data_IF_904837225080
#
_entry.id   IF_904837225080
#
_cell.length_a   1.000
_cell.length_b   1.000
_cell.length_c   1.000
_cell.angle_alpha   90.00
_cell.angle_beta   90.00
_cell.angle_gamma   90.00
#
_symmetry.space_group_name_H-M   'P 1'
#
loop_
_entity.id
_entity.type
_entity.pdbx_description
1 polymer ?
#
# COMPACT_ATOMS: atom_id res chain seq x y z
N UNK A 1 -0.92 -37.72 15.53
CA UNK A 1 0.00 -37.21 14.59
C UNK A 1 -0.12 -35.55 15.27
N UNK A 2 -1.34 -34.93 15.63
CA UNK A 2 -1.65 -33.99 16.13
C UNK A 2 -0.43 -33.75 17.61
N UNK A 3 -0.98 -34.86 18.44
CA UNK A 3 -0.49 -34.93 19.86
C UNK A 3 1.06 -34.48 19.51
N UNK A 4 1.89 -35.52 18.59
CA UNK A 4 3.33 -35.87 18.37
C UNK A 4 3.40 -34.73 17.81
N UNK A 5 3.05 -33.86 17.26
CA UNK A 5 3.08 -32.09 16.97
C UNK A 5 3.00 -30.86 18.34
N UNK A 6 2.22 -31.50 19.04
CA UNK A 6 1.85 -30.42 20.37
C UNK A 6 3.00 -30.77 21.28
N UNK A 7 3.58 -31.89 21.29
CA UNK A 7 4.39 -32.59 22.03
C UNK A 7 6.17 -31.67 21.77
N UNK A 8 6.33 -31.74 20.37
CA UNK A 8 7.17 -31.26 19.74
C UNK A 8 7.38 -29.85 19.49
N UNK A 9 6.31 -29.00 20.34
CA UNK A 9 5.99 -27.84 20.14
C UNK A 9 6.27 -27.24 21.48
N UNK A 10 5.71 -28.10 22.56
CA UNK A 10 6.32 -27.26 23.80
C UNK A 10 7.81 -27.79 24.65
N UNK A 11 8.19 -28.60 23.23
CA UNK A 11 10.04 -28.41 23.67
C UNK A 11 10.97 -27.03 23.68
N UNK A 12 9.79 -26.07 22.44
CA UNK A 12 10.81 -25.06 22.68
C UNK A 12 10.60 -23.74 23.74
N UNK A 13 11.18 -23.01 24.22
CA UNK A 13 11.12 -22.15 24.87
C UNK A 13 10.03 -21.28 24.53
N UNK A 14 9.52 -20.36 25.53
CA UNK A 14 8.22 -19.73 25.38
C UNK A 14 8.75 -18.69 23.85
N UNK A 15 10.07 -17.75 24.48
CA UNK A 15 10.03 -16.92 23.40
C UNK A 15 10.56 -17.39 22.25
N UNK A 16 10.57 -18.41 21.90
CA UNK A 16 10.60 -19.13 20.27
C UNK A 16 9.68 -19.50 19.76
N UNK A 17 8.56 -19.73 20.61
CA UNK A 17 7.07 -20.04 20.45
C UNK A 17 6.43 -18.87 19.63
N UNK A 18 6.87 -17.86 20.43
CA UNK A 18 6.27 -16.53 20.02
C UNK A 18 6.62 -15.80 19.07
N UNK A 19 8.27 -15.85 18.87
CA UNK A 19 8.92 -15.65 17.80
C UNK A 19 8.38 -16.53 16.40
N UNK A 20 8.43 -17.96 16.40
CA UNK A 20 7.69 -18.15 15.86
C UNK A 20 6.33 -18.28 14.78
N UNK A 21 5.17 -17.79 15.98
CA UNK A 21 3.94 -17.09 15.50
C UNK A 21 3.62 -16.16 15.20
N UNK A 22 4.42 -15.15 16.01
CA UNK A 22 4.58 -13.82 14.99
C UNK A 22 5.98 -13.90 13.23
N UNK A 23 6.52 -14.48 13.11
CA UNK A 23 6.93 -14.82 11.67
C UNK A 23 5.86 -15.54 11.05
N UNK A 24 5.47 -16.45 11.26
CA UNK A 24 4.39 -16.96 10.58
C UNK A 24 3.13 -16.14 10.25
N UNK A 25 3.10 -14.60 11.17
CA UNK A 25 1.30 -13.86 10.81
C UNK A 25 1.98 -12.82 10.06
N UNK A 26 3.77 -12.85 10.09
CA UNK A 26 4.04 -11.92 9.61
C UNK A 26 3.93 -12.34 8.18
N UNK A 27 4.84 -13.71 7.71
CA UNK A 27 4.50 -14.10 6.18
C UNK A 27 3.49 -14.34 5.62
N UNK A 28 2.67 -14.46 6.30
CA UNK A 28 0.55 -14.78 6.11
C UNK A 28 0.37 -13.54 5.45
N UNK A 29 0.62 -12.40 6.00
CA UNK A 29 0.48 -10.80 5.66
C UNK A 29 0.73 -10.85 4.41
N UNK A 30 2.65 -11.05 4.50
CA UNK A 30 3.53 -10.08 3.27
C UNK A 30 2.96 -10.91 2.26
N UNK A 31 3.28 -12.52 2.35
CA UNK A 31 2.97 -13.05 1.35
C UNK A 31 2.19 -12.94 0.19
N UNK A 32 0.30 -12.99 0.84
CA UNK A 32 -0.67 -12.28 -0.02
C UNK A 32 -0.36 -10.73 -0.34
N UNK A 33 0.25 -9.94 0.41
CA UNK A 33 0.49 -8.58 -0.37
C UNK A 33 1.42 -8.00 -1.46
N UNK A 34 2.43 -9.32 -1.32
CA UNK A 34 3.83 -8.89 -2.67
C UNK A 34 3.24 -9.82 -3.64
N UNK A 35 2.65 -10.56 -3.67
CA UNK A 35 1.58 -11.37 -4.66
C UNK A 35 0.48 -10.19 -5.61
N UNK A 36 -0.52 -9.65 -4.41
CA UNK A 36 -1.17 -8.13 -4.77
C UNK A 36 -0.35 -7.32 -5.41
N UNK A 37 0.54 -7.15 -5.15
CA UNK A 37 1.68 -5.76 -5.85
C UNK A 37 1.86 -6.45 -7.06
N UNK A 38 2.40 -7.73 -7.29
CA UNK A 38 2.96 -8.34 -8.74
C UNK A 38 1.41 -7.85 -9.68
N UNK A 39 0.49 -8.33 -9.05
CA UNK A 39 -0.83 -9.19 -10.20
C UNK A 39 -1.81 -7.67 -10.26
N UNK A 40 -1.28 -6.76 -9.28
CA UNK A 40 -1.90 -5.55 -9.67
C UNK A 40 -1.47 -4.82 -10.97
N UNK A 41 0.25 -4.88 -11.21
CA UNK A 41 0.47 -4.34 -12.27
C UNK A 41 0.44 -5.09 -13.12
N UNK A 42 -0.58 -6.47 -13.26
CA UNK A 42 -1.29 -6.96 -14.49
C UNK A 42 -2.56 -6.45 -14.40
N UNK A 43 -3.50 -6.21 -13.92
CA UNK A 43 -4.49 -5.60 -13.48
C UNK A 43 -4.79 -4.46 -13.87
N UNK A 44 -3.54 -3.50 -14.01
CA UNK A 44 -3.64 -2.03 -14.43
C UNK A 44 -3.60 -1.98 -15.69
N UNK A 45 -2.59 -3.17 -16.40
CA UNK A 45 -2.29 -2.60 -17.79
C UNK A 45 -3.51 -3.51 -18.75
N UNK A 46 -4.06 -4.54 -17.83
CA UNK A 46 -5.42 -5.00 -18.45
C UNK A 46 -6.56 -3.92 -18.20
N UNK A 47 -6.66 -3.39 -17.32
CA UNK A 47 -7.96 -2.41 -16.91
C UNK A 47 -7.79 -1.38 -18.30
N UNK A 48 -6.69 -0.39 -18.05
CA UNK A 48 -6.26 0.32 -19.00
C UNK A 48 -6.20 -0.32 -20.36
N UNK A 49 -5.87 -1.36 -20.73
CA UNK A 49 -6.09 -1.92 -21.76
C UNK A 49 -7.02 -1.85 -23.04
N UNK A 50 -8.28 -2.56 -21.77
CA UNK A 50 -9.56 -2.15 -22.26
C UNK A 50 -10.33 -0.84 -22.17
N UNK A 51 -9.97 -0.03 -21.83
CA UNK A 51 -10.62 1.50 -21.74
C UNK A 51 -9.87 1.98 -22.86
N UNK A 52 -9.06 1.39 -23.52
CA UNK A 52 -7.95 2.27 -24.41
C UNK A 52 -8.44 1.61 -25.34
N UNK A 53 -9.59 0.60 -25.59
CA UNK A 53 -10.03 -0.45 -27.08
C UNK A 53 -8.53 -1.20 -27.05
N UNK A 54 -7.92 -1.66 -26.49
CA UNK A 54 -6.91 -2.41 -26.76
C UNK A 54 -6.19 -4.12 -25.94
N UNK A 55 -5.81 -5.02 -26.40
CA UNK A 55 -5.28 -6.24 -25.72
C UNK A 55 -4.25 -5.85 -25.01
N UNK A 56 -4.35 -5.67 -23.51
CA UNK A 56 -3.24 -5.62 -22.68
C UNK A 56 -2.79 -6.76 -22.68
N UNK A 57 -1.16 -7.41 -21.90
CA UNK A 57 -1.24 -8.68 -21.74
C UNK A 57 -1.47 -9.25 -22.34
N UNK A 58 -1.17 -10.54 -23.10
CA UNK A 58 -1.75 -11.51 -23.13
C UNK A 58 -1.18 -13.46 -23.68
N UNK A 59 0.51 -12.86 -23.63
CA UNK A 59 1.39 -13.90 -24.76
C UNK A 59 1.79 -14.37 -23.64
N UNK A 60 2.41 -14.56 -22.19
CA UNK A 60 3.06 -15.12 -21.28
C UNK A 60 1.63 -15.80 -20.35
N UNK A 61 2.01 -17.00 -20.89
CA UNK A 61 0.58 -18.25 -20.16
C UNK A 61 -0.31 -17.64 -20.52
N UNK A 62 -1.64 -18.53 -20.01
CA UNK A 62 -2.85 -18.40 -20.20
C UNK A 62 -3.43 -16.73 -20.05
N UNK A 63 -4.11 -15.96 -20.97
CA UNK A 63 -4.03 -15.22 -21.33
C UNK A 63 -3.18 -13.92 -19.97
N UNK A 64 -1.71 -14.18 -20.74
CA UNK A 64 -1.11 -13.12 -19.76
C UNK A 64 -0.81 -13.19 -17.92
N UNK A 65 -0.80 -14.31 -17.18
CA UNK A 65 -1.39 -14.57 -16.32
C UNK A 65 0.52 -14.53 -15.46
N UNK A 66 1.09 -15.08 -16.48
CA UNK A 66 2.24 -15.16 -16.25
C UNK A 66 2.96 -14.59 -16.05
N UNK A 67 2.58 -12.89 -16.89
CA UNK A 67 3.48 -11.94 -17.07
C UNK A 67 4.21 -11.23 -16.12
N UNK A 68 3.78 -11.19 -14.41
CA UNK A 68 4.20 -10.29 -13.60
C UNK A 68 5.47 -11.58 -12.48
N UNK A 69 5.47 -12.67 -13.27
CA UNK A 69 6.56 -13.48 -12.56
C UNK A 69 7.64 -13.35 -13.80
N UNK A 70 7.35 -13.08 -14.92
CA UNK A 70 8.34 -12.52 -16.11
C UNK A 70 9.04 -11.57 -15.85
N UNK A 71 8.34 -10.85 -15.63
CA UNK A 71 8.70 -8.87 -15.56
C UNK A 71 9.72 -8.76 -14.36
N UNK A 72 9.21 -9.79 -13.10
CA UNK A 72 10.19 -9.91 -11.83
C UNK A 72 11.32 -10.90 -12.44
N UNK A 73 10.96 -11.40 -12.75
CA UNK A 73 12.13 -12.82 -12.90
C UNK A 73 13.61 -11.50 -13.68
N UNK A 74 12.87 -10.84 -14.99
CA UNK A 74 13.62 -10.03 -15.87
C UNK A 74 14.30 -8.92 -14.73
N UNK A 75 13.63 -8.43 -13.92
CA UNK A 75 14.25 -7.50 -13.31
C UNK A 75 15.93 -7.93 -12.24
N UNK A 76 14.77 -8.88 -11.69
CA UNK A 76 15.65 -9.96 -10.74
C UNK A 76 17.28 -10.32 -11.32
N UNK A 77 17.29 -10.89 -12.68
CA UNK A 77 18.48 -10.92 -13.42
C UNK A 77 19.28 -10.43 -14.55
N UNK A 78 18.58 -9.02 -13.92
CA UNK A 78 19.33 -7.79 -14.80
C UNK A 78 20.34 -7.29 -14.02
N UNK A 79 21.41 -6.82 -14.94
CA UNK A 79 22.61 -6.32 -14.09
C UNK A 79 22.14 -4.66 -13.46
N UNK A 80 22.54 -4.87 -11.99
CA UNK A 80 22.74 -3.47 -11.07
C UNK A 80 24.05 -2.86 -11.73
N UNK A 81 23.56 -1.14 -12.24
CA UNK A 81 24.76 -0.60 -12.84
C UNK A 81 24.44 0.70 -11.41
N UNK A 82 25.59 1.03 -11.25
CA UNK A 82 26.09 2.23 -10.37
C UNK A 82 26.57 2.87 -11.26
N UNK A 83 26.70 4.28 -11.44
CA UNK A 83 27.04 5.28 -12.12
C UNK A 83 28.76 5.29 -10.73
N UNK A 84 29.80 5.79 -12.02
CA UNK A 84 31.07 5.99 -11.49
C UNK A 84 30.99 7.24 -10.68
N UNK A 85 30.48 8.22 -10.55
CA UNK A 85 30.35 9.26 -9.59
C UNK A 85 29.01 9.04 -8.86
N UNK A 86 28.29 8.15 -8.04
CA UNK A 86 27.21 7.84 -7.18
C UNK A 86 28.18 7.19 -6.37
N UNK A 87 27.25 7.68 -5.62
CA UNK A 87 27.74 7.48 -3.59
C UNK A 87 26.74 5.71 -3.41
N UNK A 88 27.80 5.34 -3.89
CA UNK A 88 27.46 3.58 -3.94
C UNK A 88 26.73 2.86 -2.38
N UNK A 89 26.61 3.67 -1.19
CA UNK A 89 26.06 2.94 -0.04
C UNK A 89 24.81 3.45 -0.20
N UNK A 90 24.32 4.91 -0.46
CA UNK A 90 23.31 5.56 -0.61
C UNK A 90 22.85 5.50 -2.12
N UNK A 91 22.89 4.54 -2.66
CA UNK A 91 22.39 4.29 -3.77
C UNK A 91 21.88 2.71 -3.83
N UNK A 92 22.65 2.22 -2.94
CA UNK A 92 21.86 0.76 -2.93
C UNK A 92 20.55 0.99 -1.50
N UNK A 93 21.21 1.74 -0.32
CA UNK A 93 20.30 2.03 1.18
C UNK A 93 19.09 2.79 0.42
N UNK A 94 18.44 3.40 -0.38
CA UNK A 94 17.84 4.25 -1.37
C UNK A 94 16.22 3.32 -1.62
N UNK A 95 16.38 2.63 -2.01
CA UNK A 95 15.74 1.39 -2.44
C UNK A 95 14.82 0.87 -1.16
N UNK A 96 15.72 0.28 -0.55
CA UNK A 96 15.88 -0.23 0.88
C UNK A 96 14.51 0.94 1.92
N UNK A 97 15.11 2.33 1.73
CA UNK A 97 14.46 3.14 2.69
C UNK A 97 12.87 3.62 2.12
N UNK A 98 12.77 3.50 1.19
CA UNK A 98 11.69 3.60 0.42
C UNK A 98 10.16 2.45 0.53
N UNK A 99 11.14 1.40 0.36
CA UNK A 99 10.12 -0.24 0.54
C UNK A 99 10.20 -0.81 2.22
N UNK A 100 11.30 -0.51 2.68
CA UNK A 100 11.08 -1.15 4.15
C UNK A 100 10.06 -0.72 5.06
N UNK A 101 9.19 0.76 4.66
CA UNK A 101 8.77 1.69 5.62
C UNK A 101 6.92 0.81 5.02
N UNK A 102 6.96 1.21 4.23
CA UNK A 102 5.89 0.76 3.03
C UNK A 102 5.07 -0.94 3.33
N UNK A 103 6.03 -2.16 3.79
CA UNK A 103 5.57 -3.14 4.06
C UNK A 103 5.87 -2.93 5.87
N UNK A 104 6.28 -2.35 6.53
CA UNK A 104 6.50 -2.30 7.82
C UNK A 104 4.94 -1.61 8.33
N UNK A 105 4.04 -0.58 7.82
CA UNK A 105 3.27 -0.15 7.77
C UNK A 105 1.82 -1.01 8.11
N UNK A 106 1.91 -2.28 7.71
CA UNK A 106 0.98 -3.45 7.37
C UNK A 106 0.73 -3.91 8.94
N UNK A 107 1.90 -3.96 9.90
CA UNK A 107 2.06 -4.50 10.80
C UNK A 107 0.74 -3.88 12.10
N UNK A 108 0.29 -2.86 11.62
CA UNK A 108 -0.96 -2.55 12.50
C UNK A 108 -2.56 -2.20 12.00
N UNK A 109 -2.67 -2.99 10.79
CA UNK A 109 -3.57 -3.01 9.82
C UNK A 109 -4.51 -4.13 10.45
N UNK A 110 -5.52 -3.86 11.11
CA UNK A 110 -6.48 -4.70 11.80
C UNK A 110 -7.11 -5.04 10.22
N UNK A 111 -7.44 -6.37 9.85
CA UNK A 111 -7.70 -7.10 8.65
C UNK A 111 -9.76 -7.32 9.46
N UNK A 112 -9.63 -7.95 10.83
CA UNK A 112 -10.75 -8.08 11.36
C UNK A 112 -10.41 -7.17 12.49
N UNK A 113 -12.07 -8.12 13.55
CA UNK A 113 -11.75 -7.53 15.02
C UNK A 113 -10.72 -8.16 15.83
N UNK A 114 -10.38 -9.47 15.29
CA UNK A 114 -9.70 -10.61 15.58
C UNK A 114 -8.29 -10.92 15.18
N UNK A 115 -8.20 -10.17 13.77
CA UNK A 115 -6.98 -10.94 12.96
C UNK A 115 -6.18 -8.96 13.07
N UNK A 116 -5.47 -9.25 13.22
CA UNK A 116 -3.92 -7.93 13.29
C UNK A 116 -2.64 -8.88 13.54
N UNK A 117 -1.59 -8.03 13.42
CA UNK A 117 -0.21 -8.69 13.78
C UNK A 117 0.05 -8.02 15.16
N UNK A 118 -0.46 -6.72 15.33
CA UNK A 118 -0.11 -5.82 16.27
C UNK A 118 -1.06 -5.12 16.90
N UNK A 119 -1.71 -4.92 17.93
CA UNK A 119 -2.86 -3.31 18.07
C UNK A 119 -2.39 -2.42 18.67
N UNK A 120 -1.68 -1.60 18.41
CA UNK A 120 -1.49 0.03 18.98
C UNK A 120 -2.27 1.03 19.01
N UNK A 121 -2.38 1.56 20.39
CA UNK A 121 -3.17 2.74 20.54
C UNK A 121 -3.21 4.08 19.87
N UNK A 122 -1.63 4.30 19.08
CA UNK A 122 -0.99 5.21 17.99
C UNK A 122 -0.56 4.48 16.53
N UNK A 123 -2.20 3.38 16.60
CA UNK A 123 -1.92 3.02 14.68
C UNK A 123 -1.29 3.59 14.06
N UNK A 124 -2.16 5.11 14.26
CA UNK A 124 -2.14 5.86 12.70
C UNK A 124 -1.21 6.80 12.74
N UNK A 125 -0.47 7.25 13.93
CA UNK A 125 0.24 7.71 14.15
C UNK A 125 1.66 6.85 13.67
N UNK A 126 1.68 5.82 13.71
CA UNK A 126 2.66 4.67 13.13
C UNK A 126 2.75 4.63 11.65
N UNK A 127 1.29 4.69 11.34
CA UNK A 127 1.25 4.89 9.35
C UNK A 127 2.27 6.08 9.36
N UNK A 128 2.21 6.87 9.55
CA UNK A 128 2.02 8.64 9.05
C UNK A 128 3.46 8.59 9.21
N UNK A 129 3.80 8.15 10.21
CA UNK A 129 5.75 8.31 10.91
C UNK A 129 6.03 7.33 9.91
N UNK A 130 5.88 6.19 9.52
CA UNK A 130 6.61 5.11 8.14
C UNK A 130 5.92 5.73 6.65
N UNK A 131 5.10 6.00 6.40
CA UNK A 131 4.94 7.21 5.13
C UNK A 131 5.46 8.09 5.28
N UNK A 132 6.08 9.16 6.47
CA UNK A 132 6.95 10.30 5.82
C UNK A 132 8.48 9.61 5.66
N UNK A 133 8.80 8.55 6.05
CA UNK A 133 10.23 8.09 5.82
C UNK A 133 10.23 7.76 4.43
N UNK A 134 9.48 7.17 3.81
CA UNK A 134 9.39 7.04 2.29
C UNK A 134 9.59 7.86 1.34
N UNK A 135 9.43 9.17 1.38
CA UNK A 135 10.47 10.53 1.06
C UNK A 135 11.10 10.65 1.12
N UNK A 136 12.12 9.95 1.86
CA UNK A 136 13.44 10.37 2.67
C UNK A 136 14.24 9.40 1.35
N UNK A 137 13.87 8.12 1.19
CA UNK A 137 14.17 7.27 -0.20
C UNK A 137 14.37 7.77 -1.20
N UNK A 138 13.45 8.68 -1.52
CA UNK A 138 13.17 9.38 -2.88
C UNK A 138 14.40 10.69 -2.76
N UNK A 139 14.13 10.98 -2.12
CA UNK A 139 15.48 12.49 -1.81
C UNK A 139 16.75 11.80 -2.19
N UNK A 140 17.20 10.42 -1.18
CA UNK A 140 18.41 10.03 -1.35
C UNK A 140 18.91 9.29 -2.20
N UNK A 141 17.45 8.95 -3.24
CA UNK A 141 18.00 8.24 -4.24
C UNK A 141 18.35 9.45 -5.55
N UNK A 142 17.76 10.50 -5.57
CA UNK A 142 18.30 11.65 -6.66
C UNK A 142 19.54 12.17 -6.39
N UNK A 143 19.68 12.01 -4.87
CA UNK A 143 21.27 12.72 -3.91
C UNK A 143 21.83 12.27 -4.75
N UNK A 144 22.12 10.43 -4.18
CA UNK A 144 22.91 9.32 -4.46
C UNK A 144 23.62 9.08 -5.88
N UNK A 145 22.91 9.66 -7.04
CA UNK A 145 22.97 9.20 -8.29
C UNK A 145 23.73 9.86 -8.84
N UNK A 146 24.09 11.35 -8.37
CA UNK A 146 25.33 12.27 -8.80
C UNK A 146 24.62 12.78 -10.44
N UNK A 147 23.25 12.78 -10.63
CA UNK A 147 22.73 13.23 -11.50
C UNK A 147 21.88 14.58 -11.73
N UNK A 148 22.34 15.25 -12.37
CA UNK A 148 20.88 16.59 -12.55
C UNK A 148 19.94 16.10 -12.39
N UNK A 149 19.13 15.41 -13.24
CA UNK A 149 17.61 15.06 -13.96
C UNK A 149 17.24 14.11 -12.91
N UNK A 150 18.27 13.28 -11.88
CA UNK A 150 17.60 12.55 -11.02
C UNK A 150 17.15 13.71 -9.52
N UNK A 151 18.40 14.71 -9.37
CA UNK A 151 18.21 15.23 -7.88
C UNK A 151 17.37 16.31 -8.36
N UNK A 152 16.90 16.95 -9.53
CA UNK A 152 15.75 17.58 -9.42
C UNK A 152 14.70 16.51 -9.49
N UNK A 153 14.47 15.68 -10.16
CA UNK A 153 13.06 14.86 -10.20
C UNK A 153 12.86 14.36 -8.58
N UNK A 154 13.86 14.19 -7.78
CA UNK A 154 13.74 13.82 -6.62
C UNK A 154 13.19 15.11 -5.88
N UNK A 155 13.37 16.43 -6.14
CA UNK A 155 13.12 17.49 -5.33
C UNK A 155 11.87 17.89 -5.32
N UNK A 156 11.41 17.37 -7.02
CA UNK A 156 10.28 17.84 -7.32
C UNK A 156 9.30 16.99 -6.57
N UNK A 157 9.24 15.56 -6.40
CA UNK A 157 8.56 14.57 -5.87
C UNK A 157 8.58 14.56 -4.22
N UNK A 158 9.87 15.31 -3.42
CA UNK A 158 9.53 15.73 -2.35
C UNK A 158 8.55 16.41 -2.08
N UNK A 159 8.80 17.53 -2.43
CA UNK A 159 8.29 18.51 -2.62
C UNK A 159 6.46 18.62 -2.86
N UNK A 160 5.98 17.65 -3.45
CA UNK A 160 4.70 16.95 -3.95
C UNK A 160 4.00 15.95 -2.85
N UNK A 161 4.93 15.34 -2.23
CA UNK A 161 4.54 14.35 -1.31
C UNK A 161 4.49 14.91 -0.06
N UNK A 162 5.19 16.04 0.29
CA UNK A 162 5.48 16.53 1.87
C UNK A 162 4.19 17.78 2.24
N UNK A 163 3.49 18.43 0.48
CA UNK A 163 2.60 19.14 0.67
C UNK A 163 1.33 18.15 0.87
N UNK A 164 1.21 17.08 0.19
CA UNK A 164 -0.10 16.08 0.06
C UNK A 164 -0.01 15.58 1.55
N UNK A 165 0.93 15.31 2.22
CA UNK A 165 1.32 14.60 3.32
C UNK A 165 0.32 15.44 4.83
N UNK A 166 0.47 16.68 4.28
CA UNK A 166 -0.05 17.77 5.17
C UNK A 166 -1.09 18.13 5.05
N UNK A 167 -1.74 17.57 3.69
CA UNK A 167 -3.43 18.00 3.37
C UNK A 167 -4.03 16.59 4.06
N UNK A 168 -3.21 15.50 3.77
CA UNK A 168 -4.31 14.18 3.82
C UNK A 168 -4.10 13.69 5.68
N UNK A 169 -3.04 14.60 6.55
CA UNK A 169 -2.80 14.69 7.61
C UNK A 169 -3.78 15.15 8.53
N UNK A 170 -4.14 16.60 8.25
CA UNK A 170 -5.96 17.55 7.90
C UNK A 170 -7.12 16.32 7.77
N UNK A 171 -7.17 15.84 6.90
CA UNK A 171 -8.46 15.00 6.86
C UNK A 171 -8.23 13.88 7.39
N UNK A 172 -7.26 13.56 8.52
CA UNK A 172 -6.90 12.37 8.88
C UNK A 172 -7.22 13.01 10.69
N UNK A 173 -7.00 14.05 11.10
CA UNK A 173 -7.40 14.88 12.03
C UNK A 173 -9.14 15.00 12.61
N UNK A 174 -9.89 15.35 10.98
CA UNK A 174 -11.35 15.25 11.00
C UNK A 174 -11.61 13.83 11.59
N UNK A 175 -11.15 12.70 10.91
CA UNK A 175 -11.46 11.42 11.12
C UNK A 175 -11.35 11.32 12.82
N UNK A 176 -10.02 11.44 13.52
CA UNK A 176 -9.84 11.39 14.76
C UNK A 176 -10.19 11.55 15.47
N UNK A 177 -11.22 13.43 15.15
CA UNK A 177 -12.06 13.88 15.84
C UNK A 177 -13.72 13.44 16.01
N UNK A 178 -13.95 12.26 15.00
CA UNK A 178 -14.98 11.42 15.15
C UNK A 178 -15.08 10.67 15.87
N UNK A 179 -13.73 9.67 15.68
CA UNK A 179 -13.77 8.30 16.23
C UNK A 179 -13.39 8.66 18.22
N UNK A 180 -12.47 9.67 18.04
CA UNK A 180 -12.39 9.92 19.67
C UNK A 180 -10.64 9.18 19.86
N UNK A 181 -10.07 8.31 18.83
CA UNK A 181 -9.27 7.26 19.34
C UNK A 181 -8.27 7.02 18.06
N UNK A 182 -7.14 6.90 18.02
CA UNK A 182 -5.98 6.95 17.03
C UNK A 182 -5.30 5.36 16.86
N UNK A 183 -6.55 4.47 17.82
CA UNK A 183 -6.43 3.08 17.31
C UNK A 183 -7.45 2.51 15.93
N UNK A 184 -6.66 2.32 15.08
CA UNK A 184 -7.16 1.71 14.03
C UNK A 184 -8.36 0.39 14.11
N UNK A 185 -8.35 -0.13 14.87
CA UNK A 185 -9.65 -1.17 15.20
C UNK A 185 -10.71 -0.16 15.81
N UNK A 186 -10.32 0.82 16.76
CA UNK A 186 -11.68 1.35 17.42
C UNK A 186 -12.37 2.57 17.04
N UNK A 187 -11.28 3.14 15.66
CA UNK A 187 -11.97 3.90 14.48
C UNK A 187 -12.81 2.96 13.68
N UNK A 188 -12.40 1.84 13.57
CA UNK A 188 -13.60 0.82 12.87
C UNK A 188 -14.92 0.17 13.39
N UNK A 189 -14.65 0.11 14.67
CA UNK A 189 -15.93 0.10 15.46
C UNK A 189 -16.19 1.28 15.70
N UNK A 190 -16.52 2.62 15.70
CA UNK A 190 -16.85 3.49 16.00
C UNK A 190 -17.65 3.99 14.94
N UNK A 191 -17.74 3.13 13.55
CA UNK A 191 -18.34 2.87 12.51
C UNK A 191 -19.61 2.05 12.48
N UNK A 192 -19.53 1.54 13.42
CA UNK A 192 -20.51 0.02 13.91
C UNK A 192 -22.03 0.75 13.91
N UNK A 193 -23.03 -0.05 12.99
CA UNK A 193 -24.39 0.01 12.56
C UNK A 193 -24.94 0.49 11.28
N UNK A 194 -24.19 0.19 10.48
CA UNK A 194 -24.69 0.36 8.62
C UNK A 194 -23.65 1.55 8.01
N UNK A 195 -24.41 1.36 6.78
CA UNK A 195 -23.16 2.77 5.93
C UNK A 195 -23.68 3.85 6.45
N UNK A 196 -24.96 4.35 7.52
CA UNK A 196 -24.99 5.74 7.44
C UNK A 196 -24.41 6.37 8.50
N UNK A 197 -23.60 5.51 9.48
CA UNK A 197 -22.57 5.58 10.41
C UNK A 197 -21.22 5.91 9.99
N UNK A 198 -21.12 5.22 8.50
CA UNK A 198 -19.64 5.32 8.06
C UNK A 198 -19.47 6.67 8.15
N UNK A 199 -18.26 7.32 8.22
CA UNK A 199 -17.63 8.28 7.97
C UNK A 199 -17.41 8.90 6.85
N UNK A 200 -17.43 8.08 5.35
CA UNK A 200 -17.62 8.53 4.46
C UNK A 200 -19.22 9.74 4.02
N UNK A 201 -19.74 9.56 4.68
CA UNK A 201 -21.09 10.22 4.52
C UNK A 201 -20.83 11.62 5.49
N UNK A 202 -20.43 12.16 6.92
CA UNK A 202 -19.96 13.15 7.28
C UNK A 202 -19.19 13.79 6.95
N UNK A 203 -18.22 13.28 6.77
CA UNK A 203 -16.58 13.38 6.63
C UNK A 203 -16.53 13.43 4.65
N UNK A 204 -17.43 13.78 4.28
CA UNK A 204 -17.15 13.65 2.79
C UNK A 204 -16.45 14.36 2.28
N UNK A 205 -16.01 15.70 2.38
CA UNK A 205 -15.09 16.51 1.64
C UNK A 205 -13.95 16.14 2.30
N UNK A 206 -13.15 15.89 3.35
CA UNK A 206 -12.17 15.47 4.07
C UNK A 206 -11.86 13.83 3.31
N UNK A 207 -12.96 12.86 2.95
CA UNK A 207 -12.99 11.59 2.26
C UNK A 207 -12.01 12.04 1.04
N UNK A 208 -12.47 13.21 -0.10
CA UNK A 208 -12.22 13.41 -1.43
C UNK A 208 -10.87 14.08 -1.01
N UNK A 209 -10.44 15.14 0.50
CA UNK A 209 -9.43 15.19 0.29
C UNK A 209 -8.02 14.51 0.49
N UNK A 210 -8.70 13.77 1.61
CA UNK A 210 -7.92 12.17 1.84
C UNK A 210 -7.47 11.00 0.63
N UNK A 211 -8.53 10.65 -0.34
CA UNK A 211 -8.36 10.58 -1.36
C UNK A 211 -7.28 10.88 -2.68
N UNK A 212 -7.96 12.03 -2.53
CA UNK A 212 -6.63 12.91 -4.11
C UNK A 212 -5.33 12.62 -3.03
N UNK A 213 -5.15 13.35 -2.01
CA UNK A 213 -4.20 13.38 -1.49
C UNK A 213 -3.15 12.12 -1.41
N UNK A 214 -3.89 10.91 -1.23
CA UNK A 214 -3.56 9.08 -1.86
C UNK A 214 -3.02 9.53 -3.08
N UNK A 215 -3.59 9.73 -3.98
CA UNK A 215 -3.13 9.28 -5.00
C UNK A 215 -1.95 10.23 -5.02
N UNK A 216 -1.47 11.62 -4.86
CA UNK A 216 -0.78 12.48 -5.07
C UNK A 216 0.85 11.97 -4.18
N UNK A 217 0.32 11.36 -2.84
CA UNK A 217 1.52 10.60 -2.61
C UNK A 217 2.07 9.37 -3.26
N UNK A 218 1.30 8.42 -3.75
CA UNK A 218 1.80 6.94 -4.50
C UNK A 218 2.43 8.04 -5.61
N UNK A 219 2.53 9.32 -6.11
CA UNK A 219 3.39 9.90 -7.71
C UNK A 219 2.19 9.19 -8.89
N UNK A 220 1.04 9.04 -8.63
CA UNK A 220 0.44 8.28 -9.47
C UNK A 220 -0.36 9.30 -10.54
N UNK A 221 -0.83 8.97 -12.13
CA UNK A 221 -1.32 10.29 -12.82
C UNK A 221 -2.80 10.32 -12.20
N UNK A 222 -2.87 11.64 -12.27
CA UNK A 222 -2.58 12.68 -12.44
C UNK A 222 -1.45 13.60 -12.08
N UNK A 223 -0.58 13.14 -11.24
CA UNK A 223 0.16 13.85 -9.96
C UNK A 223 1.42 13.39 -10.27
N UNK A 224 2.13 12.79 -11.70
CA UNK A 224 2.93 11.95 -11.94
C UNK A 224 4.14 13.34 -12.06
N UNK A 225 4.57 14.14 -11.13
CA UNK A 225 5.58 14.67 -11.23
C UNK A 225 6.71 14.61 -11.09
N UNK A 226 6.77 13.35 -10.34
CA UNK A 226 7.76 12.75 -9.87
C UNK A 226 9.03 11.83 -11.43
N UNK A 227 8.25 11.53 -12.09
CA UNK A 227 8.43 10.62 -13.33
C UNK A 227 8.52 11.53 -14.74
N UNK A 228 7.66 12.13 -14.56
CA UNK A 228 7.24 13.40 -15.56
C UNK A 228 8.12 12.76 -17.01
N UNK A 229 8.17 11.94 -17.51
CA UNK A 229 9.34 11.38 -18.50
C UNK A 229 8.97 12.47 -19.53
N UNK A 230 8.38 13.19 -19.81
CA UNK A 230 8.35 14.02 -20.85
C UNK A 230 9.23 15.70 -20.76
N UNK A 231 9.66 15.72 -19.82
CA UNK A 231 10.57 17.06 -18.87
C UNK A 231 11.49 16.34 -17.91
N UNK A 232 12.08 15.66 -17.34
CA UNK A 232 13.08 15.10 -16.71
C UNK A 232 13.35 13.96 -17.00
N UNK A 233 12.96 12.80 -18.12
CA UNK A 233 13.24 11.66 -18.71
C UNK A 233 12.83 10.73 -18.05
N UNK A 234 13.01 10.32 -16.66
CA UNK A 234 12.27 9.24 -15.53
C UNK A 234 12.89 9.75 -13.90
N UNK A 235 12.76 10.91 -14.07
CA UNK A 235 12.85 11.38 -12.69
C UNK A 235 13.64 11.02 -11.66
N UNK A 236 13.53 10.92 -10.32
CA UNK A 236 14.61 10.46 -9.37
C UNK A 236 15.40 8.97 -9.53
N UNK A 237 14.63 7.97 -10.40
CA UNK A 237 15.21 6.85 -10.59
C UNK A 237 15.47 6.43 -12.20
N UNK A 238 16.05 7.94 -12.67
CA UNK A 238 17.04 7.43 -14.29
C UNK A 238 18.07 6.33 -13.98
N UNK A 239 19.00 6.51 -12.67
CA UNK A 239 20.36 6.15 -13.42
C UNK A 239 20.02 4.74 -12.34
N UNK A 240 18.95 4.53 -12.25
CA UNK A 240 18.53 2.95 -11.29
C UNK A 240 18.43 1.90 -12.51
N UNK A 241 18.53 0.57 -12.31
CA UNK A 241 18.38 -0.48 -13.29
C UNK A 241 18.28 -2.22 -12.77
N UNK A 242 17.81 -2.58 -13.06
CA UNK A 242 17.39 -3.96 -12.97
C UNK A 242 16.45 -3.92 -11.55
N UNK A 243 17.10 -5.01 -10.29
CA UNK A 243 16.17 -4.91 -9.18
C UNK A 243 16.26 -3.95 -8.39
N UNK A 244 16.90 -2.79 -8.33
CA UNK A 244 17.05 -1.59 -8.01
C UNK A 244 15.25 -0.66 -8.33
N UNK A 245 15.22 -0.49 -9.20
CA UNK A 245 14.16 -0.04 -10.15
C UNK A 245 12.98 -0.58 -9.09
N UNK A 246 12.86 -2.01 -9.59
CA UNK A 246 11.87 -2.87 -9.12
C UNK A 246 11.61 -2.93 -7.66
N UNK A 247 12.05 -2.66 -6.93
CA UNK A 247 12.19 -2.15 -5.70
C UNK A 247 11.16 -1.02 -4.95
N UNK A 248 11.94 0.09 -5.65
CA UNK A 248 11.03 1.71 -5.68
C UNK A 248 9.50 1.57 -6.51
N UNK A 249 9.21 0.71 -7.81
CA UNK A 249 8.08 0.04 -7.96
C UNK A 249 7.53 -0.87 -7.27
N UNK A 250 7.88 -1.48 -6.32
CA UNK A 250 7.00 -2.79 -5.33
C UNK A 250 6.47 -1.51 -4.22
N UNK A 251 7.41 -0.61 -3.82
CA UNK A 251 7.17 0.25 -2.57
C UNK A 251 5.72 1.53 -3.35
N UNK A 252 6.02 1.58 -4.47
CA UNK A 252 4.87 2.52 -5.14
C UNK A 252 3.54 1.57 -5.00
N UNK A 253 3.19 0.52 -5.76
CA UNK A 253 2.49 -0.46 -5.32
C UNK A 253 1.81 -0.82 -4.24
N UNK A 254 2.91 -1.26 -2.85
CA UNK A 254 2.38 -1.32 -2.04
C UNK A 254 1.88 -0.21 -0.82
N UNK A 255 2.59 0.72 -1.46
CA UNK A 255 1.73 2.12 -0.76
C UNK A 255 0.56 2.85 -1.48
N UNK A 256 -0.03 2.33 -2.42
CA UNK A 256 -1.21 2.62 -3.66
C UNK A 256 -2.39 0.98 -2.84
N UNK A 257 -1.78 0.29 -2.63
CA UNK A 257 -2.44 -0.92 -1.58
C UNK A 257 -2.73 -0.40 -0.08
N UNK A 258 -2.06 0.33 0.17
CA UNK A 258 -2.10 0.44 1.63
C UNK A 258 -3.18 2.01 1.91
N UNK A 259 -2.60 2.55 1.08
CA UNK A 259 -4.22 4.03 1.21
C UNK A 259 -5.08 3.67 0.51
N UNK A 260 -5.52 2.79 -0.39
CA UNK A 260 -6.70 1.89 -0.34
C UNK A 260 -7.62 1.00 1.04
N UNK A 261 -6.47 0.77 1.35
CA UNK A 261 -6.96 -0.52 3.00
C UNK A 261 -7.34 0.90 3.78
N UNK A 262 -6.12 1.75 4.09
CA UNK A 262 -6.58 2.87 5.00
C UNK A 262 -8.03 3.67 4.49
N UNK A 263 -8.25 3.94 3.21
CA UNK A 263 -9.03 4.61 2.85
C UNK A 263 -10.71 3.40 3.40
N UNK A 264 -10.17 2.14 3.09
CA UNK A 264 -11.36 1.52 3.62
C UNK A 264 -11.85 1.25 5.16
N UNK A 265 -10.87 1.30 6.06
CA UNK A 265 -10.90 1.44 7.28
C UNK A 265 -11.06 2.72 7.60
N UNK A 266 -10.59 3.65 7.40
CA UNK A 266 -11.05 4.88 8.11
C UNK A 266 -12.34 5.92 7.82
N UNK A 267 -13.01 5.42 6.43
CA UNK A 267 -14.53 6.07 6.05
C UNK A 267 -15.54 5.24 5.80
N UNK A 268 -15.30 3.84 5.51
CA UNK A 268 -16.43 2.79 4.91
C UNK A 268 -16.03 1.90 5.78
N UNK A 269 -16.06 1.88 7.08
CA UNK A 269 -16.28 0.70 8.13
C UNK A 269 -14.97 -0.39 7.98
N UNK A 270 -13.86 -0.31 7.43
CA UNK A 270 -13.23 -1.51 7.18
C UNK A 270 -13.59 -2.95 6.84
N UNK A 271 -13.75 -3.91 7.99
CA UNK A 271 -14.33 -5.12 7.70
C UNK A 271 -15.64 -5.24 8.05
N UNK A 272 -16.30 -4.14 8.42
CA UNK A 272 -18.07 -4.20 8.89
C UNK A 272 -18.64 -4.36 7.62
N UNK A 273 -19.91 -5.05 7.46
CA UNK A 273 -20.76 -5.44 6.51
C UNK A 273 -21.74 -4.01 5.84
N UNK A 274 -22.01 -3.37 4.50
CA UNK A 274 -22.77 -2.60 4.14
C UNK A 274 -24.31 -2.98 4.81
N UNK A 275 -24.81 -4.38 4.65
CA UNK A 275 -25.82 -4.76 5.27
C UNK A 275 -25.93 -4.65 6.75
N UNK A 276 -25.13 -4.79 7.48
CA UNK A 276 -25.53 -4.28 8.89
C UNK A 276 -26.44 -3.39 9.20
N UNK A 277 -27.21 -4.01 10.12
CA UNK A 277 -28.70 -3.58 10.50
C UNK A 277 -30.05 -3.76 9.54
N UNK A 278 -29.91 -4.23 8.42
CA UNK A 278 -31.21 -5.00 7.62
C UNK A 278 -31.67 -5.79 7.95
N UNK A 279 -33.06 -5.57 8.05
CA UNK A 279 -33.92 -6.85 9.10
C UNK A 279 -33.54 -8.21 8.50
N UNK A 280 -33.31 -8.29 6.90
CA UNK A 280 -33.07 -9.40 6.53
C UNK A 280 -31.84 -9.99 6.46
N UNK A 281 -31.29 -9.31 5.71
CA UNK A 281 -29.61 -9.27 5.23
C UNK A 281 -28.63 -9.30 6.36
N UNK A 282 -28.93 -8.08 7.40
CA UNK A 282 -28.35 -8.68 8.55
C UNK A 282 -28.01 -9.68 9.48
N UNK A 283 -28.97 -10.58 9.03
CA UNK A 283 -29.17 -11.31 10.04
C UNK A 283 -28.49 -13.29 9.21
N UNK A 284 -27.78 -12.28 8.06
CA UNK A 284 -27.44 -13.95 7.57
C UNK A 284 -25.72 -13.58 7.62
N UNK A 285 -25.04 -14.32 7.14
CA UNK A 285 -23.21 -14.27 6.89
C UNK A 285 -23.35 -12.90 6.50
N UNK A 286 -24.19 -12.04 5.21
CA UNK A 286 -23.89 -11.12 4.63
C UNK A 286 -23.87 -10.14 5.43
N UNK A 287 -24.56 -10.20 6.45
CA UNK A 287 -24.35 -8.52 7.24
C UNK A 287 -23.46 -9.03 8.55
N UNK A 288 -22.66 -10.23 8.83
CA UNK A 288 -21.53 -10.58 9.82
C UNK A 288 -20.14 -9.63 9.11
N UNK A 289 -19.55 -8.76 10.12
CA UNK A 289 -18.16 -8.04 9.60
C UNK A 289 -17.34 -9.25 9.18
N UNK A 290 -16.58 -9.26 7.86
CA UNK A 290 -15.71 -9.89 7.69
C UNK A 290 -14.47 -9.31 6.83
N UNK A 291 -13.35 -10.17 6.65
CA UNK A 291 -12.22 -10.00 6.16
C UNK A 291 -12.53 -9.62 4.32
N UNK A 292 -13.39 -10.17 3.66
CA UNK A 292 -14.04 -10.10 2.77
C UNK A 292 -13.94 -8.80 1.99
N UNK A 293 -15.34 -8.28 3.06
CA UNK A 293 -15.57 -6.75 2.84
C UNK A 293 -15.16 -5.60 3.00
N UNK A 294 -13.51 -6.13 3.98
CA UNK A 294 -12.42 -5.41 3.85
C UNK A 294 -11.86 -4.96 2.14
N UNK A 295 -11.30 -6.68 1.68
CA UNK A 295 -10.67 -6.75 0.72
C UNK A 295 -11.34 -6.37 -0.21
N UNK A 296 -13.04 -6.25 -0.59
CA UNK A 296 -13.75 -5.95 -1.47
C UNK A 296 -13.72 -4.39 -1.47
N UNK A 297 -13.89 -3.50 -0.03
CA UNK A 297 -13.70 -2.23 0.27
C UNK A 297 -11.88 -2.14 -0.97
N UNK A 298 -11.19 -2.66 -0.17
CA UNK A 298 -10.06 -2.20 -0.96
C UNK A 298 -9.54 -2.40 -2.02
N UNK A 299 -10.25 -3.12 -2.68
CA UNK A 299 -9.89 -3.86 -3.98
C UNK A 299 -11.00 -2.40 -4.97
N UNK A 300 -12.13 -2.04 -4.36
CA UNK A 300 -13.03 -1.06 -5.02
C UNK A 300 -11.84 0.05 -5.43
N UNK A 301 -11.58 0.85 -3.90
CA UNK A 301 -10.40 2.00 -4.11
C UNK A 301 -9.21 1.62 -4.56
N UNK A 302 -8.66 0.80 -4.76
CA UNK A 302 -7.80 0.32 -5.94
C UNK A 302 -8.17 0.23 -7.30
N UNK A 303 -9.08 -0.18 -7.44
CA UNK A 303 -9.81 0.02 -8.85
C UNK A 303 -9.72 1.75 -9.39
N UNK A 304 -10.36 2.63 -8.08
CA UNK A 304 -10.33 4.16 -9.16
C UNK A 304 -9.23 4.67 -8.90
N UNK A 305 -7.83 4.29 -8.03
CA UNK A 305 -6.71 4.69 -8.86
C UNK A 305 -6.48 4.48 -10.36
N UNK A 306 -6.67 3.12 -10.81
CA UNK A 306 -6.20 2.49 -12.07
C UNK A 306 -7.21 3.42 -13.18
N UNK A 307 -8.53 3.70 -12.58
CA UNK A 307 -9.45 4.16 -13.56
C UNK A 307 -8.88 5.95 -13.76
N UNK A 308 -8.68 6.58 -12.80
CA UNK A 308 -8.38 7.55 -12.72
C UNK A 308 -6.86 8.11 -13.43
N UNK A 309 -6.05 7.39 -13.42
CA UNK A 309 -4.99 6.87 -14.69
C UNK A 309 -5.66 6.80 -15.95
N UNK A 310 -6.36 6.09 -16.21
CA UNK A 310 -7.02 5.45 -17.42
C UNK A 310 -7.49 6.51 -18.10
N UNK A 311 -8.00 7.59 -17.55
CA UNK A 311 -9.10 8.55 -17.73
C UNK A 311 -8.43 10.33 -17.84
#
# INVERSE_FOLDING_TARGET
MIQFMLDIWNLFPDWSQIAMINIGKIVLILVPLLLSVAYLTYAERKIIGYMQVRIGPNRVGPKGWLQPIADAGKLLFKEIIIPTKASRYLFVFAPILAFAPALAAWAVIPFTDKMWLTNIDAGLLYILALTSMTVYGVIIAGWASNSKYAFLGSLRSAAQIVAYEIAMGFALVGVLMAAGSLNLREIVLAQSGGPHQWYLLPLFPLFLVYLISGVAETNRSPFDVAEGESEIVAGFHVEYAGASVAVFFLAEYANMILISALTALLFTGGWLSPFEGVPVLGATFLGEGNIAWFLLKTVFFMYLFLWWRAT
#
